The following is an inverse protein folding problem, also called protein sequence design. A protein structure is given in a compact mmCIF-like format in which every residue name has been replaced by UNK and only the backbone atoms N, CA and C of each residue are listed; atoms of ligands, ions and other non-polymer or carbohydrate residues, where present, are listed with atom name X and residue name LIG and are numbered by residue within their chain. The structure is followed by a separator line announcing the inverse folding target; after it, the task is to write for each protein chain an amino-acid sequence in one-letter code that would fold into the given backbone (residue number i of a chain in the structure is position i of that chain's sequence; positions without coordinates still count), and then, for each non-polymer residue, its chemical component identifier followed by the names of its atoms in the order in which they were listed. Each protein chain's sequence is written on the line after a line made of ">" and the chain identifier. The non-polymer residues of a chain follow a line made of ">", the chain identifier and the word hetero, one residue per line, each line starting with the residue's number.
data_IF_574038925810
#
_entry.id   IF_574038925810
#
_cell.length_a   1.000
_cell.length_b   1.000
_cell.length_c   1.000
_cell.angle_alpha   90.00
_cell.angle_beta   90.00
_cell.angle_gamma   90.00
#
_symmetry.space_group_name_H-M   'P 1'
#
loop_
_entity.id
_entity.type
_entity.pdbx_description
1 polymer ?
#
# COMPACT_ATOMS: atom_id res chain seq x y z
N UNK A 1 -98.79 -9.37 27.51
CA UNK A 1 -100.18 -7.93 27.35
C UNK A 1 -99.41 -7.11 28.71
N UNK A 2 -99.77 -5.76 27.92
CA UNK A 2 -99.16 -4.48 28.41
C UNK A 2 -100.49 -4.15 29.92
N UNK A 3 -99.63 -3.42 31.29
CA UNK A 3 -100.01 -2.97 31.99
C UNK A 3 -99.47 -1.89 32.35
N UNK A 4 -99.58 -0.60 31.78
CA UNK A 4 -100.08 0.67 31.78
C UNK A 4 -99.35 1.30 33.72
N UNK A 5 -98.30 1.99 33.59
CA UNK A 5 -97.96 2.71 34.69
C UNK A 5 -98.90 3.89 35.56
N UNK A 6 -98.79 3.63 36.50
CA UNK A 6 -100.26 4.78 37.24
C UNK A 6 -98.50 5.52 37.94
N UNK A 7 -98.21 6.69 37.34
CA UNK A 7 -97.59 7.97 38.06
C UNK A 7 -98.46 8.62 38.77
N UNK A 8 -98.15 8.57 39.94
CA UNK A 8 -98.74 9.33 41.68
C UNK A 8 -98.13 11.05 41.50
N UNK A 9 -99.04 11.52 41.15
CA UNK A 9 -98.05 12.73 41.11
C UNK A 9 -98.41 13.45 43.09
N UNK A 10 -96.63 13.42 42.95
CA UNK A 10 -96.24 14.21 44.48
C UNK A 10 -96.64 15.67 44.30
N UNK A 11 -98.09 16.45 45.09
CA UNK A 11 -98.45 17.25 45.21
C UNK A 11 -97.08 17.72 46.31
N UNK A 12 -96.54 18.99 45.81
CA UNK A 12 -95.59 20.33 46.54
C UNK A 12 -96.56 20.91 47.53
N UNK A 13 -96.43 20.40 48.17
CA UNK A 13 -96.61 21.83 49.65
C UNK A 13 -95.75 22.55 49.40
N UNK A 14 -96.08 24.10 49.12
CA UNK A 14 -95.68 24.98 49.33
C UNK A 14 -95.13 25.76 50.78
N UNK A 15 -94.46 25.22 51.50
CA UNK A 15 -93.87 26.51 52.58
C UNK A 15 -92.84 25.99 53.60
N UNK A 16 -92.04 25.39 53.33
CA UNK A 16 -90.77 25.45 54.42
C UNK A 16 -89.45 26.02 54.13
N UNK A 17 -89.34 26.99 54.05
CA UNK A 17 -87.57 28.00 53.48
C UNK A 17 -86.60 27.48 54.34
N UNK A 18 -86.28 26.21 54.61
CA UNK A 18 -84.75 26.08 55.35
C UNK A 18 -83.95 25.92 54.39
N UNK A 19 -83.54 26.64 54.16
CA UNK A 19 -81.89 26.52 53.52
C UNK A 19 -81.05 25.76 53.88
N UNK A 20 -81.45 24.61 53.35
CA UNK A 20 -80.15 23.39 53.66
C UNK A 20 -78.75 24.46 52.53
N UNK A 21 -77.92 25.08 53.18
CA UNK A 21 -76.70 25.19 52.69
C UNK A 21 -75.85 24.01 52.48
N UNK A 22 -76.11 22.80 51.36
CA UNK A 22 -75.11 22.04 51.27
C UNK A 22 -74.06 22.54 50.64
N UNK A 23 -73.15 22.72 51.83
CA UNK A 23 -71.60 23.09 51.76
C UNK A 23 -70.54 22.01 50.70
N UNK A 24 -70.80 22.39 49.22
CA UNK A 24 -69.51 21.20 49.00
C UNK A 24 -68.38 21.36 49.32
N UNK A 25 -67.93 20.32 49.57
CA UNK A 25 -66.41 19.92 50.15
C UNK A 25 -66.18 19.33 48.71
N UNK A 26 -64.65 20.17 48.13
CA UNK A 26 -64.59 19.90 46.69
C UNK A 26 -63.39 18.18 47.77
N UNK A 27 -63.28 17.91 48.64
CA UNK A 27 -62.22 17.06 49.44
C UNK A 27 -63.00 15.69 49.77
N UNK A 28 -64.20 15.24 49.43
CA UNK A 28 -65.23 14.47 49.76
C UNK A 28 -65.27 13.41 48.30
N UNK A 29 -64.61 14.06 47.79
CA UNK A 29 -64.55 13.16 46.40
C UNK A 29 -63.52 12.75 45.43
N UNK A 30 -62.70 12.30 46.36
CA UNK A 30 -61.60 11.42 45.92
C UNK A 30 -61.66 9.52 45.63
N UNK A 31 -61.06 10.21 44.14
CA UNK A 31 -62.13 8.82 43.33
C UNK A 31 -60.97 8.04 43.63
N UNK A 32 -60.92 7.13 44.67
CA UNK A 32 -60.06 5.93 44.84
C UNK A 32 -60.70 4.63 44.45
N UNK A 33 -60.70 4.65 42.62
CA UNK A 33 -61.08 3.58 41.64
C UNK A 33 -60.35 2.59 42.11
N UNK A 34 -60.42 1.51 43.10
CA UNK A 34 -59.40 0.30 42.81
C UNK A 34 -58.47 0.20 41.45
N UNK A 35 -59.19 0.25 40.42
CA UNK A 35 -58.71 -0.61 38.96
C UNK A 35 -57.60 0.78 38.18
N UNK A 36 -57.30 2.09 38.68
CA UNK A 36 -56.57 2.86 38.42
C UNK A 36 -54.99 2.89 38.85
N UNK A 37 -55.08 1.89 39.77
CA UNK A 37 -53.32 1.89 40.57
C UNK A 37 -52.82 0.06 39.35
N UNK A 38 -53.87 -0.60 39.19
CA UNK A 38 -53.65 -1.88 38.95
C UNK A 38 -53.17 -1.30 37.04
N UNK A 39 -53.84 0.17 36.27
CA UNK A 39 -53.58 -0.02 35.21
C UNK A 39 -52.00 0.92 35.24
N UNK A 40 -52.06 1.92 36.09
CA UNK A 40 -50.67 2.33 36.09
C UNK A 40 -49.66 1.42 36.52
N UNK A 41 -49.80 0.49 37.48
CA UNK A 41 -48.61 -0.67 37.83
C UNK A 41 -48.50 -1.49 36.39
N UNK A 42 -49.21 -2.14 35.76
CA UNK A 42 -49.31 -2.70 33.76
C UNK A 42 -48.32 -1.44 32.97
N UNK A 43 -48.68 -0.06 32.85
CA UNK A 43 -48.20 0.89 32.52
C UNK A 43 -46.83 0.99 32.81
N UNK A 44 -46.26 1.39 33.91
CA UNK A 44 -45.19 1.47 34.83
C UNK A 44 -44.34 -0.09 34.29
N UNK A 45 -44.88 -0.96 34.38
CA UNK A 45 -44.48 -2.69 33.86
C UNK A 45 -44.02 -2.58 32.54
N UNK A 46 -45.36 -2.26 31.65
CA UNK A 46 -44.54 -1.70 30.26
C UNK A 46 -43.68 -0.93 30.08
N UNK A 47 -43.66 0.41 30.58
CA UNK A 47 -42.21 1.19 30.41
C UNK A 47 -41.13 0.66 31.18
N UNK A 48 -40.61 -0.16 31.98
CA UNK A 48 -39.86 -1.14 32.41
C UNK A 48 -39.19 -1.68 31.20
N UNK A 49 -40.48 -2.57 31.13
CA UNK A 49 -39.82 -3.73 29.83
C UNK A 49 -39.68 -2.85 28.35
N UNK A 50 -40.09 -1.70 27.94
CA UNK A 50 -39.61 -0.96 26.86
C UNK A 50 -37.66 -0.11 27.05
N UNK A 51 -38.15 0.43 28.65
CA UNK A 51 -35.90 0.57 29.37
C UNK A 51 -35.53 -0.54 28.75
N UNK A 52 -35.36 -1.45 29.23
CA UNK A 52 -34.88 -2.79 29.19
C UNK A 52 -34.62 -2.88 27.51
N UNK A 53 -35.79 -3.73 26.57
CA UNK A 53 -35.60 -3.67 25.40
C UNK A 53 -34.47 -2.68 24.50
N UNK A 54 -34.57 -1.45 24.62
CA UNK A 54 -33.38 -0.35 24.40
C UNK A 54 -32.60 -0.36 25.24
N UNK A 55 -32.16 -1.25 26.47
CA UNK A 55 -30.70 -1.30 26.37
C UNK A 55 -30.15 -2.68 25.79
N UNK A 56 -30.91 -3.74 25.44
CA UNK A 56 -30.75 -4.69 24.72
C UNK A 56 -30.30 -4.38 23.64
N UNK A 57 -31.75 -3.07 22.85
CA UNK A 57 -30.94 -3.26 21.14
C UNK A 57 -29.75 -2.10 21.46
N UNK A 58 -29.12 -1.42 22.63
CA UNK A 58 -28.06 -0.78 22.74
C UNK A 58 -26.95 -1.49 22.14
N UNK A 59 -26.94 -2.37 23.74
CA UNK A 59 -25.84 -3.49 23.25
C UNK A 59 -25.69 -4.38 22.11
N UNK A 60 -26.78 -4.72 21.80
CA UNK A 60 -26.51 -5.13 20.52
C UNK A 60 -25.99 -4.79 19.20
N UNK A 61 -26.21 -3.56 19.49
CA UNK A 61 -26.04 -2.43 18.18
C UNK A 61 -24.26 -2.37 18.35
N UNK A 62 -24.10 -1.82 19.62
CA UNK A 62 -22.50 -2.13 19.81
C UNK A 62 -21.64 -3.48 19.66
N UNK A 63 -22.23 -4.25 19.89
CA UNK A 63 -21.44 -5.66 19.69
C UNK A 63 -22.02 -5.79 18.17
N UNK A 64 -22.71 -5.79 17.09
CA UNK A 64 -22.70 -5.52 15.73
C UNK A 64 -21.58 -4.77 14.97
N UNK A 65 -21.46 -3.86 15.76
CA UNK A 65 -20.64 -2.73 15.53
C UNK A 65 -18.66 -3.02 15.64
N UNK A 66 -19.14 -3.58 16.63
CA UNK A 66 -17.67 -4.28 16.86
C UNK A 66 -17.32 -5.72 16.13
N UNK A 67 -18.18 -6.43 16.25
CA UNK A 67 -17.87 -7.42 14.68
C UNK A 67 -18.03 -7.12 13.39
N UNK A 68 -18.21 -6.00 13.23
CA UNK A 68 -18.15 -5.10 11.63
C UNK A 68 -16.85 -4.96 11.67
N UNK A 69 -16.34 -4.02 12.30
CA UNK A 69 -14.84 -4.00 12.50
C UNK A 69 -13.67 -4.67 12.58
N UNK A 70 -14.07 -5.72 13.19
CA UNK A 70 -13.24 -7.27 13.44
C UNK A 70 -13.63 -7.70 12.13
N UNK A 71 -14.46 -7.84 11.52
CA UNK A 71 -14.71 -8.43 9.97
C UNK A 71 -14.33 -7.51 8.98
N UNK A 72 -14.20 -6.65 9.52
CA UNK A 72 -13.19 -5.46 8.54
C UNK A 72 -11.67 -5.75 8.05
N UNK A 73 -11.12 -5.63 9.57
CA UNK A 73 -9.80 -5.73 9.84
C UNK A 73 -9.13 -6.90 9.38
N UNK A 74 -10.24 -8.16 9.72
CA UNK A 74 -10.02 -9.55 9.13
C UNK A 74 -9.73 -9.58 7.40
N UNK A 75 -10.99 -9.13 6.78
CA UNK A 75 -10.47 -8.56 5.24
C UNK A 75 -9.65 -8.06 4.74
N UNK A 76 -9.17 -6.71 5.32
CA UNK A 76 -7.97 -6.07 4.71
C UNK A 76 -6.53 -6.75 5.06
N UNK A 77 -7.03 -7.64 6.25
CA UNK A 77 -5.47 -8.56 6.59
C UNK A 77 -5.59 -9.77 5.53
N UNK A 78 -6.81 -10.20 5.32
CA UNK A 78 -6.74 -11.18 3.94
C UNK A 78 -6.25 -10.69 2.85
N UNK A 79 -6.85 -9.69 2.56
CA UNK A 79 -6.38 -9.07 1.09
C UNK A 79 -4.78 -8.50 1.34
N UNK A 80 -4.53 -8.10 1.87
CA UNK A 80 -3.01 -7.26 2.30
C UNK A 80 -1.89 -8.45 2.09
N UNK A 81 -2.36 -9.83 2.98
CA UNK A 81 -1.80 -10.75 2.70
C UNK A 81 -1.63 -11.54 1.50
N UNK A 82 -2.95 -11.67 0.63
CA UNK A 82 -2.52 -12.69 -0.61
C UNK A 82 -1.13 -11.28 -1.80
N UNK A 83 -1.92 -10.06 -1.46
CA UNK A 83 -1.33 -8.95 -2.20
C UNK A 83 0.59 -8.63 -1.78
N UNK A 84 0.95 -8.96 -0.63
CA UNK A 84 1.95 -8.92 -0.11
C UNK A 84 2.64 -10.21 -0.55
N UNK A 85 2.10 -11.69 -0.83
CA UNK A 85 2.62 -12.97 -0.55
C UNK A 85 2.90 -12.67 -2.29
N UNK A 86 1.90 -12.65 -2.73
CA UNK A 86 2.39 -12.41 -4.35
C UNK A 86 3.15 -11.34 -4.75
N UNK A 87 3.39 -10.27 -4.40
CA UNK A 87 4.75 -9.61 -4.65
C UNK A 87 6.13 -9.99 -4.19
N UNK A 88 6.43 -10.49 -3.01
CA UNK A 88 7.15 -11.28 -2.75
C UNK A 88 7.95 -12.41 -3.57
N UNK A 89 6.72 -13.25 -4.00
CA UNK A 89 6.77 -13.87 -4.55
C UNK A 89 7.66 -13.15 -6.13
N UNK A 90 6.81 -12.49 -6.67
CA UNK A 90 7.75 -12.13 -7.98
C UNK A 90 8.50 -11.16 -7.68
N UNK A 91 8.97 -10.85 -6.26
CA UNK A 91 10.05 -10.05 -6.27
C UNK A 91 11.58 -11.40 -6.28
N UNK A 92 11.37 -12.47 -5.71
CA UNK A 92 11.70 -13.84 -5.55
C UNK A 92 12.43 -14.81 -6.72
N UNK A 93 11.32 -14.58 -7.76
CA UNK A 93 10.95 -15.33 -9.05
C UNK A 93 12.32 -14.14 -9.81
N UNK A 94 12.12 -12.89 -9.60
CA UNK A 94 13.16 -12.01 -10.12
C UNK A 94 14.70 -12.57 -9.82
N UNK A 95 14.68 -12.21 -8.59
CA UNK A 95 16.08 -12.27 -7.48
C UNK A 95 16.45 -13.70 -7.82
N UNK A 96 15.84 -14.67 -7.95
CA UNK A 96 16.65 -16.24 -8.59
C UNK A 96 17.04 -16.59 -9.49
N UNK A 97 16.13 -15.61 -10.81
CA UNK A 97 16.65 -15.54 -12.28
C UNK A 97 17.87 -14.77 -12.45
N UNK A 98 17.99 -13.93 -11.21
CA UNK A 98 19.46 -12.61 -11.57
C UNK A 98 20.35 -13.83 -11.26
N UNK A 99 20.36 -14.12 -10.05
CA UNK A 99 21.44 -14.83 -9.21
C UNK A 99 21.68 -16.02 -9.76
N UNK A 100 21.10 -16.73 -11.12
CA UNK A 100 21.11 -17.37 -11.92
C UNK A 100 22.40 -17.16 -12.49
N UNK A 101 21.49 -16.04 -13.42
CA UNK A 101 22.27 -15.35 -14.55
C UNK A 101 23.82 -14.94 -14.24
N UNK A 102 23.72 -14.23 -12.80
CA UNK A 102 25.23 -13.76 -12.45
C UNK A 102 26.27 -14.88 -12.27
N UNK A 103 25.24 -16.21 -11.81
CA UNK A 103 26.57 -17.36 -11.53
C UNK A 103 27.31 -17.42 -12.89
N UNK A 104 25.88 -17.51 -13.95
CA UNK A 104 26.75 -18.25 -15.47
C UNK A 104 27.42 -17.07 -16.10
N UNK A 105 27.30 -16.12 -16.02
CA UNK A 105 27.90 -14.98 -16.34
C UNK A 105 29.59 -15.30 -15.01
N UNK A 106 29.39 -15.38 -14.04
CA UNK A 106 31.35 -15.53 -13.48
C UNK A 106 31.53 -17.00 -14.01
N UNK A 107 31.02 -18.38 -14.39
CA UNK A 107 31.17 -19.23 -15.02
C UNK A 107 32.07 -18.79 -16.41
N UNK A 108 31.14 -18.42 -16.77
CA UNK A 108 31.93 -18.35 -17.91
C UNK A 108 32.70 -16.79 -18.23
N UNK A 109 32.61 -16.28 -17.31
CA UNK A 109 34.42 -15.56 -16.85
C UNK A 109 35.58 -16.20 -16.26
N UNK A 110 34.92 -17.04 -15.84
CA UNK A 110 36.37 -18.01 -15.10
C UNK A 110 36.37 -18.64 -16.56
N UNK A 111 35.92 -19.45 -17.51
CA UNK A 111 36.34 -20.16 -18.01
C UNK A 111 37.09 -19.32 -19.18
N UNK A 112 36.65 -18.35 -19.56
CA UNK A 112 37.29 -17.17 -20.10
C UNK A 112 39.02 -16.89 -19.83
N UNK A 113 39.16 -16.75 -18.65
CA UNK A 113 40.46 -16.53 -17.56
C UNK A 113 41.26 -17.62 -17.55
N UNK A 114 40.82 -18.82 -17.87
CA UNK A 114 41.66 -20.06 -17.73
C UNK A 114 42.32 -20.40 -19.47
N UNK A 115 41.57 -20.30 -20.34
CA UNK A 115 41.49 -19.87 -21.49
C UNK A 115 43.00 -18.69 -21.55
N UNK A 116 43.00 -17.58 -21.65
CA UNK A 116 43.65 -16.10 -21.57
C UNK A 116 45.29 -17.03 -20.91
N UNK A 117 44.95 -17.98 -19.42
CA UNK A 117 46.15 -18.30 -19.50
C UNK A 117 46.53 -19.08 -19.59
N UNK A 118 45.74 -20.14 -20.32
CA UNK A 118 46.62 -21.25 -21.12
C UNK A 118 47.28 -20.36 -22.08
N UNK A 119 46.57 -19.67 -23.03
CA UNK A 119 47.45 -18.99 -24.21
C UNK A 119 48.76 -17.90 -23.95
N UNK A 120 48.51 -17.68 -22.80
CA UNK A 120 49.52 -16.88 -22.20
C UNK A 120 50.95 -17.61 -21.45
N UNK A 121 50.28 -18.91 -21.21
CA UNK A 121 51.51 -19.92 -20.32
C UNK A 121 52.47 -20.31 -22.26
N UNK A 122 51.45 -21.06 -22.81
CA UNK A 122 51.94 -21.32 -24.46
C UNK A 122 52.75 -20.27 -24.93
N UNK A 123 52.66 -18.51 -25.28
CA UNK A 123 53.46 -18.33 -25.54
C UNK A 123 54.65 -17.46 -24.90
N UNK A 124 54.57 -17.59 -23.60
CA UNK A 124 55.88 -17.44 -22.39
C UNK A 124 56.66 -19.11 -22.77
N UNK A 125 56.12 -20.22 -22.67
CA UNK A 125 56.66 -21.31 -22.74
C UNK A 125 58.29 -21.39 -24.44
N UNK A 126 57.51 -20.43 -25.19
CA UNK A 126 58.08 -20.37 -26.40
C UNK A 126 59.33 -19.98 -26.24
N UNK A 127 60.95 -20.71 -26.49
CA UNK A 127 62.33 -19.94 -26.63
C UNK A 127 62.92 -20.12 -27.61
N UNK A 128 62.72 -19.20 -28.07
CA UNK A 128 63.51 -18.83 -30.17
C UNK A 128 64.88 -19.43 -30.19
N UNK A 129 65.55 -18.99 -28.70
CA UNK A 129 66.64 -18.99 -28.54
C UNK A 129 67.59 -20.77 -28.59
N UNK A 130 66.32 -21.32 -28.63
CA UNK A 130 66.31 -23.06 -28.30
C UNK A 130 66.69 -24.13 -29.44
N UNK A 131 66.05 -23.26 -30.63
CA UNK A 131 65.54 -23.67 -31.97
C UNK A 131 66.63 -23.95 -32.48
N UNK A 132 66.71 -25.06 -33.16
CA UNK A 132 67.67 -26.05 -34.31
C UNK A 132 67.57 -24.82 -35.51
N UNK A 133 68.46 -25.13 -35.90
CA UNK A 133 68.65 -24.40 -37.71
C UNK A 133 67.82 -25.24 -38.73
N UNK A 134 67.36 -26.65 -38.42
CA UNK A 134 66.99 -27.50 -39.46
C UNK A 134 65.11 -26.95 -39.01
N UNK A 135 64.57 -26.86 -37.74
CA UNK A 135 63.70 -26.81 -37.27
C UNK A 135 63.03 -25.63 -37.08
N UNK A 136 63.82 -24.71 -36.99
CA UNK A 136 63.14 -23.00 -36.98
C UNK A 136 62.48 -22.77 -37.84
N UNK A 137 62.66 -23.27 -39.06
CA UNK A 137 61.06 -22.67 -39.53
C UNK A 137 59.67 -23.59 -39.21
N UNK A 138 59.47 -24.11 -38.98
CA UNK A 138 58.63 -25.04 -38.71
C UNK A 138 58.26 -24.87 -36.78
N UNK A 139 59.49 -24.94 -36.18
CA UNK A 139 58.63 -23.87 -35.07
C UNK A 139 58.45 -22.17 -35.15
N UNK A 140 59.20 -21.27 -35.65
CA UNK A 140 58.62 -20.23 -36.21
C UNK A 140 56.96 -19.76 -36.77
N UNK A 141 56.64 -20.71 -37.77
CA UNK A 141 55.11 -21.24 -38.25
C UNK A 141 54.54 -21.69 -36.72
N UNK A 142 54.78 -22.74 -36.00
CA UNK A 142 54.16 -23.10 -34.45
C UNK A 142 53.85 -21.47 -33.78
N UNK A 143 54.99 -20.75 -33.37
CA UNK A 143 54.94 -19.67 -32.47
C UNK A 143 54.01 -19.04 -33.05
N UNK A 144 53.62 -18.95 -34.47
CA UNK A 144 53.34 -17.56 -35.01
C UNK A 144 51.45 -18.11 -34.77
N UNK A 145 51.44 -19.36 -35.32
CA UNK A 145 50.22 -19.97 -34.74
C UNK A 145 49.65 -19.68 -33.39
N UNK A 146 50.51 -20.05 -32.53
CA UNK A 146 50.02 -19.56 -30.89
C UNK A 146 49.98 -18.15 -30.53
N UNK A 147 50.36 -17.30 -31.74
CA UNK A 147 50.13 -15.81 -31.20
C UNK A 147 48.33 -15.34 -31.81
N UNK A 148 48.19 -15.87 -33.40
CA UNK A 148 47.28 -16.13 -33.87
C UNK A 148 45.94 -16.63 -33.33
N UNK A 149 45.73 -17.97 -32.55
CA UNK A 149 45.18 -18.57 -31.72
C UNK A 149 44.70 -17.38 -30.38
N UNK A 150 45.86 -17.38 -30.06
CA UNK A 150 45.82 -16.10 -28.89
C UNK A 150 45.24 -14.58 -29.10
N UNK A 151 45.41 -14.00 -30.29
CA UNK A 151 44.39 -13.06 -30.84
C UNK A 151 43.34 -13.38 -31.05
N UNK A 152 42.83 -14.45 -32.14
CA UNK A 152 41.50 -14.85 -31.90
C UNK A 152 40.77 -14.65 -30.76
N UNK A 153 41.02 -15.82 -29.65
CA UNK A 153 40.35 -15.40 -28.28
C UNK A 153 40.34 -14.53 -27.64
N UNK A 154 40.64 -13.40 -27.83
CA UNK A 154 40.91 -11.76 -27.13
C UNK A 154 40.05 -11.45 -27.68
N UNK A 155 39.49 -11.34 -29.30
CA UNK A 155 38.46 -10.66 -30.26
C UNK A 155 37.20 -11.43 -29.80
N UNK A 156 37.28 -12.69 -29.34
CA UNK A 156 35.96 -13.52 -28.82
C UNK A 156 35.87 -13.52 -27.19
N UNK A 157 36.58 -13.22 -26.32
CA UNK A 157 36.25 -12.33 -25.38
C UNK A 157 35.99 -10.62 -24.42
N UNK A 158 36.66 -9.91 -26.12
CA UNK A 158 36.22 -8.23 -26.06
C UNK A 158 34.81 -7.91 -25.84
N UNK A 159 33.43 -8.84 -26.65
CA UNK A 159 32.28 -8.44 -26.60
C UNK A 159 32.08 -8.71 -25.09
N UNK A 160 32.06 -10.06 -24.49
CA UNK A 160 31.91 -10.48 -23.17
C UNK A 160 32.45 -9.26 -21.93
N UNK A 161 33.52 -8.56 -22.31
CA UNK A 161 33.86 -7.84 -21.31
C UNK A 161 33.11 -6.64 -21.49
N UNK A 162 32.80 -6.18 -22.75
CA UNK A 162 32.39 -5.19 -22.75
C UNK A 162 30.27 -5.03 -22.23
N UNK A 163 30.34 -6.15 -22.63
CA UNK A 163 28.87 -6.61 -22.17
C UNK A 163 28.90 -6.59 -20.26
N UNK A 164 29.74 -6.95 -19.67
CA UNK A 164 29.76 -6.76 -18.24
C UNK A 164 29.31 -5.34 -17.81
N UNK A 165 30.64 -4.44 -18.69
CA UNK A 165 30.80 -3.07 -17.83
C UNK A 165 29.44 -2.14 -17.98
N UNK A 166 28.63 -3.10 -19.37
CA UNK A 166 27.46 -2.13 -19.76
C UNK A 166 25.68 -2.43 -18.90
N UNK A 167 26.24 -3.56 -18.39
CA UNK A 167 24.68 -3.99 -17.38
C UNK A 167 24.18 -3.02 -16.28
N UNK A 168 23.71 -1.89 -16.38
CA UNK A 168 23.53 -1.23 -14.96
C UNK A 168 22.62 -1.73 -13.98
N UNK A 169 22.73 -1.87 -12.81
CA UNK A 169 21.78 -2.61 -11.69
C UNK A 169 20.40 -2.66 -12.06
N UNK A 170 19.78 -4.31 -12.26
CA UNK A 170 18.39 -3.97 -12.58
C UNK A 170 16.96 -3.73 -11.55
N UNK A 171 17.32 -3.14 -10.26
CA UNK A 171 16.70 -2.87 -9.40
C UNK A 171 15.94 -1.73 -10.09
N UNK A 172 15.48 -1.09 -11.03
CA UNK A 172 15.09 0.08 -11.70
C UNK A 172 13.35 -0.88 -11.43
N UNK A 173 12.66 -1.87 -10.71
CA UNK A 173 11.83 -2.03 -10.45
C UNK A 173 10.90 -1.05 -9.54
N UNK A 174 10.02 -0.52 -10.28
CA UNK A 174 8.97 0.51 -9.53
C UNK A 174 8.28 -0.69 -8.19
N UNK A 175 8.59 -0.15 -7.29
CA UNK A 175 7.50 -0.64 -6.37
C UNK A 175 6.10 -0.29 -6.66
N UNK A 176 5.38 -1.10 -7.28
CA UNK A 176 3.93 -1.42 -7.12
C UNK A 176 3.28 -0.11 -6.30
N UNK A 177 2.62 0.88 -7.07
CA UNK A 177 2.85 2.27 -5.79
C UNK A 177 1.09 1.59 -5.60
N UNK A 178 0.95 1.28 -3.96
CA UNK A 178 -0.22 1.52 -3.54
C UNK A 178 -1.19 3.24 -3.97
N UNK A 179 -2.08 3.18 -3.79
CA UNK A 179 -3.34 4.59 -4.25
C UNK A 179 -3.11 5.06 -3.10
N UNK A 180 -2.24 5.74 -2.47
CA UNK A 180 -2.06 6.62 -1.34
C UNK A 180 -2.52 8.08 -2.31
N UNK A 181 -3.63 8.41 -1.18
CA UNK A 181 -3.92 9.91 -1.54
C UNK A 181 -2.98 11.06 -2.21
N UNK A 182 -3.26 11.58 -3.00
CA UNK A 182 -2.92 12.75 -3.80
C UNK A 182 -1.66 13.35 -3.14
N UNK A 183 -0.23 13.74 -2.59
CA UNK A 183 0.60 13.69 -2.70
C UNK A 183 0.84 15.00 -4.13
N UNK A 184 1.93 15.73 -4.46
CA UNK A 184 2.60 16.05 -5.70
C UNK A 184 3.97 14.96 -5.54
N UNK A 185 3.88 14.34 -6.70
CA UNK A 185 5.10 13.44 -6.54
C UNK A 185 6.21 14.05 -6.99
N UNK A 186 7.31 14.33 -6.31
CA UNK A 186 8.53 14.59 -6.32
C UNK A 186 9.27 13.92 -8.01
N UNK A 187 9.68 14.60 -8.62
CA UNK A 187 9.46 14.45 -9.93
C UNK A 187 11.05 13.68 -10.04
N UNK A 188 11.08 12.67 -10.17
CA UNK A 188 12.20 11.42 -10.43
C UNK A 188 12.51 12.25 -11.51
N UNK A 189 13.64 13.15 -11.90
CA UNK A 189 14.66 13.94 -12.93
C UNK A 189 15.78 13.00 -12.77
N UNK A 190 15.79 12.25 -14.31
CA UNK A 190 16.43 11.69 -14.57
C UNK A 190 17.75 12.74 -14.22
N UNK A 191 18.99 12.27 -14.45
CA UNK A 191 20.27 12.70 -14.42
C UNK A 191 20.29 14.10 -15.45
N UNK A 192 19.73 13.70 -16.48
CA UNK A 192 19.58 15.10 -17.78
C UNK A 192 18.47 16.46 -16.90
N UNK A 193 17.79 16.01 -16.33
CA UNK A 193 16.77 16.75 -15.67
C UNK A 193 17.74 17.75 -14.42
N UNK A 194 18.77 17.25 -13.77
CA UNK A 194 19.46 17.48 -12.65
C UNK A 194 20.56 18.47 -13.35
N UNK A 195 21.21 17.73 -14.43
CA UNK A 195 22.01 18.47 -15.13
C UNK A 195 21.47 20.04 -15.87
N UNK A 196 20.56 20.08 -16.34
CA UNK A 196 19.76 21.13 -16.90
C UNK A 196 19.41 22.05 -16.01
N UNK A 197 18.81 21.69 -14.44
CA UNK A 197 18.32 22.43 -13.81
C UNK A 197 20.06 23.14 -12.93
N UNK A 198 21.01 22.66 -12.76
CA UNK A 198 21.99 23.25 -12.92
C UNK A 198 22.86 24.47 -13.95
N UNK A 199 22.36 23.78 -15.15
CA UNK A 199 22.59 24.57 -16.15
C UNK A 199 22.15 26.07 -16.23
N UNK A 200 20.93 26.02 -15.46
CA UNK A 200 19.94 27.22 -15.29
C UNK A 200 20.12 28.41 -14.67
N UNK A 201 20.66 27.58 -13.37
CA UNK A 201 21.70 28.26 -12.16
C UNK A 201 22.75 29.05 -12.22
N UNK A 202 23.66 28.43 -13.58
CA UNK A 202 25.14 28.82 -14.04
C UNK A 202 24.99 29.99 -15.07
N UNK A 203 23.63 29.60 -15.97
CA UNK A 203 23.57 30.45 -17.02
C UNK A 203 23.42 32.26 -16.86
N UNK A 204 23.35 32.79 -15.50
CA UNK A 204 23.10 34.65 -15.01
C UNK A 204 24.35 34.64 -15.12
N UNK A 205 25.74 33.69 -14.19
CA UNK A 205 26.96 34.22 -14.24
C UNK A 205 27.80 34.32 -15.85
N UNK A 206 27.37 32.92 -16.35
CA UNK A 206 28.49 32.56 -17.82
C UNK A 206 27.79 34.08 -18.51
N UNK A 207 26.09 34.59 -18.54
CA UNK A 207 26.54 35.78 -18.90
C UNK A 207 26.42 37.02 -19.17
N UNK A 208 26.58 37.36 -17.65
CA UNK A 208 27.40 38.61 -16.90
C UNK A 208 29.04 38.60 -17.79
N UNK A 209 29.84 37.45 -17.45
CA UNK A 209 30.89 36.83 -17.73
C UNK A 209 31.38 37.31 -19.21
N UNK A 210 30.15 36.66 -20.28
CA UNK A 210 30.41 37.08 -21.94
C UNK A 210 30.51 38.55 -21.95
N UNK A 211 29.37 39.42 -21.15
CA UNK A 211 28.94 40.75 -21.52
C UNK A 211 29.89 41.31 -20.85
N UNK A 212 31.07 41.48 -20.09
CA UNK A 212 31.88 41.90 -19.63
C UNK A 212 32.98 42.01 -20.27
N UNK A 213 33.27 40.67 -20.68
CA UNK A 213 34.22 40.25 -22.01
C UNK A 213 34.34 41.04 -22.98
N UNK A 214 33.12 40.71 -23.68
CA UNK A 214 32.90 41.69 -25.17
C UNK A 214 33.21 43.54 -24.93
N UNK A 215 32.32 43.76 -22.63
CA UNK A 215 32.30 45.10 -23.33
C UNK A 215 34.13 45.50 -23.30
N UNK A 216 35.13 44.84 -22.34
CA UNK A 216 36.33 45.00 -22.33
C UNK A 216 37.13 44.55 -23.80
N UNK A 217 36.78 44.12 -24.46
CA UNK A 217 37.41 43.65 -26.03
C UNK A 217 36.86 45.12 -26.89
N UNK A 218 35.75 45.64 -26.52
CA UNK A 218 35.45 46.66 -27.00
C UNK A 218 35.96 48.01 -26.37
N UNK A 219 36.25 48.34 -25.62
CA UNK A 219 36.86 49.33 -24.86
C UNK A 219 38.48 49.08 -24.64
#
# INVERSE_FOLDING_TARGET
>A
MSATAEIHPFLFDEDDKDDLNIQFDPKQFQAVTPYSDDIDDEYQQAQDQLRALRQQEEQIKRQAAELEELTKKEQQFKSGRIEVCEELGRCLSVLDREATEARRVAEDCCNAHERLESHLANINGLRPEMWSRADRKAELARAISYIEAAEDEIDDILPMINGLAKKPGIFKGKPAARPAASLPSAVQGDFTYWLKSGFAFSLPFVGFGVIALIGFLFF
#
